data_IF_904857473405
#
_entry.id   IF_904857473405
#
_cell.length_a   1.000
_cell.length_b   1.000
_cell.length_c   1.000
_cell.angle_alpha   90.00
_cell.angle_beta   90.00
_cell.angle_gamma   90.00
#
_symmetry.space_group_name_H-M   'P 1'
#
loop_
_entity.id
_entity.type
_entity.pdbx_description
1 polymer ?
#
# COMPACT_ATOMS: atom_id res chain seq x y z
N UNK A 1 -21.82 -4.14 -12.86
CA UNK A 1 -21.53 -4.41 -11.97
C UNK A 1 -20.63 -5.59 -11.46
N UNK A 2 -19.65 -6.43 -12.37
CA UNK A 2 -18.96 -7.62 -11.96
C UNK A 2 -17.44 -7.63 -12.89
N UNK A 3 -17.38 -6.26 -12.76
CA UNK A 3 -15.96 -6.01 -13.65
C UNK A 3 -14.91 -4.98 -12.67
N UNK A 4 -15.26 -4.70 -11.35
CA UNK A 4 -14.58 -4.24 -10.77
C UNK A 4 -13.68 -4.78 -9.56
N UNK A 5 -14.50 -5.73 -8.79
CA UNK A 5 -13.70 -6.89 -7.99
C UNK A 5 -12.69 -7.43 -9.09
N UNK A 6 -13.05 -7.90 -10.54
CA UNK A 6 -11.75 -8.78 -11.14
C UNK A 6 -10.42 -8.12 -11.22
N UNK A 7 -10.78 -6.87 -11.55
CA UNK A 7 -9.38 -5.47 -11.53
C UNK A 7 -8.61 -5.75 -10.40
N UNK A 8 -8.96 -5.64 -9.48
CA UNK A 8 -8.08 -5.52 -7.87
C UNK A 8 -7.65 -6.69 -8.02
N UNK A 9 -7.68 -7.75 -8.38
CA UNK A 9 -7.21 -9.16 -8.06
C UNK A 9 -5.80 -9.09 -9.09
N UNK A 10 -6.21 -7.97 -10.43
CA UNK A 10 -5.36 -8.36 -11.49
C UNK A 10 -3.97 -7.47 -11.27
N UNK A 11 -4.47 -6.58 -10.40
CA UNK A 11 -2.67 -5.42 -10.19
C UNK A 11 -2.18 -5.72 -9.30
N UNK A 12 -1.81 -7.19 -8.76
CA UNK A 12 -1.30 -7.64 -7.78
C UNK A 12 -0.32 -8.30 -8.48
N UNK A 13 -0.74 -8.80 -9.98
CA UNK A 13 -0.01 -10.13 -10.68
C UNK A 13 0.90 -9.42 -11.98
N UNK A 14 1.23 -8.01 -12.13
CA UNK A 14 1.53 -7.46 -13.52
C UNK A 14 2.64 -6.43 -12.86
N UNK A 15 3.77 -6.72 -12.69
CA UNK A 15 4.93 -6.31 -12.48
C UNK A 15 6.24 -7.17 -12.50
N UNK A 16 6.38 -7.93 -13.95
CA UNK A 16 7.25 -9.08 -14.33
C UNK A 16 7.58 -8.58 -15.69
N UNK A 17 8.46 -7.44 -15.89
CA UNK A 17 9.60 -7.78 -16.97
C UNK A 17 10.82 -6.68 -16.80
N UNK A 18 11.80 -7.12 -17.25
CA UNK A 18 13.12 -7.10 -17.48
C UNK A 18 14.16 -6.05 -16.84
N UNK A 19 14.90 -6.53 -16.02
CA UNK A 19 16.12 -6.08 -16.85
C UNK A 19 17.36 -7.22 -16.98
N UNK A 20 17.70 -7.85 -18.07
CA UNK A 20 18.86 -8.48 -17.76
C UNK A 20 20.41 -7.14 -18.63
N UNK A 21 21.02 -7.08 -17.80
CA UNK A 21 22.26 -6.54 -18.31
C UNK A 21 23.33 -6.78 -17.49
N UNK A 22 24.51 -7.34 -18.37
CA UNK A 22 25.76 -7.60 -18.35
C UNK A 22 26.53 -7.17 -17.19
N UNK A 23 27.19 -8.19 -16.31
CA UNK A 23 28.18 -7.91 -15.08
C UNK A 23 29.73 -7.69 -15.82
N UNK A 24 30.19 -6.46 -14.77
CA UNK A 24 31.86 -6.15 -15.04
C UNK A 24 32.06 -6.45 -13.85
N UNK A 25 33.37 -7.16 -13.95
CA UNK A 25 33.64 -7.77 -11.98
C UNK A 25 34.33 -6.37 -11.96
N UNK A 26 34.44 -5.61 -11.07
CA UNK A 26 34.52 -4.49 -10.08
C UNK A 26 35.29 -5.34 -8.61
N UNK A 27 36.38 -5.16 -8.71
CA UNK A 27 36.91 -6.15 -6.92
C UNK A 27 36.53 -4.77 -5.69
N UNK A 28 35.21 -4.48 -5.51
CA UNK A 28 35.16 -3.75 -4.47
C UNK A 28 35.68 -4.32 -2.72
N UNK A 29 36.09 -3.22 -2.76
CA UNK A 29 36.64 -3.52 -1.02
C UNK A 29 34.97 -4.03 -0.29
N UNK A 30 35.65 -5.45 0.36
CA UNK A 30 34.11 -5.74 1.44
C UNK A 30 33.77 -5.00 2.81
N UNK A 31 32.80 -4.42 2.04
CA UNK A 31 31.83 -3.44 2.98
C UNK A 31 31.24 -4.56 3.78
N UNK A 32 31.27 -5.14 4.81
CA UNK A 32 30.42 -6.03 5.67
C UNK A 32 29.24 -5.83 5.67
N UNK A 33 28.72 -5.95 4.51
CA UNK A 33 27.03 -5.54 4.49
C UNK A 33 26.46 -6.14 5.87
N UNK A 34 25.47 -4.88 6.68
CA UNK A 34 24.79 -5.45 7.69
C UNK A 34 23.82 -7.01 7.62
N UNK A 35 23.80 -7.51 8.76
CA UNK A 35 22.97 -8.65 8.25
C UNK A 35 21.39 -8.37 8.16
N UNK A 36 20.82 -9.21 7.11
CA UNK A 36 19.57 -8.85 7.40
C UNK A 36 18.36 -8.21 8.17
N UNK A 37 18.74 -9.11 9.45
CA UNK A 37 18.10 -8.49 10.36
C UNK A 37 18.32 -6.97 11.02
N UNK A 38 19.27 -6.44 10.52
CA UNK A 38 19.62 -5.31 10.84
C UNK A 38 18.88 -4.07 9.57
N UNK A 39 19.37 -4.61 8.61
CA UNK A 39 18.98 -4.19 7.07
C UNK A 39 17.40 -3.84 6.60
N UNK A 40 16.70 -4.73 7.37
CA UNK A 40 15.53 -4.56 6.98
C UNK A 40 14.52 -3.53 7.40
N UNK A 41 14.76 -3.58 8.72
CA UNK A 41 14.44 -2.49 10.12
C UNK A 41 14.18 -1.45 8.89
N UNK A 42 12.82 -0.43 9.57
CA UNK A 42 12.35 0.42 8.95
C UNK A 42 11.24 0.25 7.95
N UNK A 43 10.65 1.24 7.27
CA UNK A 43 9.56 1.68 6.24
C UNK A 43 9.93 1.30 4.92
N UNK A 44 9.28 0.50 4.48
CA UNK A 44 9.10 0.22 2.77
C UNK A 44 7.58 0.46 2.01
N UNK A 45 7.86 0.90 1.09
CA UNK A 45 6.81 1.30 0.20
C UNK A 45 6.62 0.75 -1.45
N UNK A 46 5.88 -0.26 -2.08
CA UNK A 46 5.85 -0.07 -3.40
C UNK A 46 5.66 0.75 -4.36
N UNK A 47 6.24 0.72 -5.66
CA UNK A 47 5.86 1.87 -6.23
C UNK A 47 4.68 1.54 -6.36
N UNK A 48 3.44 3.02 -6.61
CA UNK A 48 1.85 3.11 -6.47
C UNK A 48 1.99 2.63 -7.91
N UNK A 49 0.88 1.92 -8.13
CA UNK A 49 -0.03 2.02 -9.41
C UNK A 49 -0.87 3.14 -9.86
N UNK A 50 -0.95 3.97 -10.71
CA UNK A 50 -1.94 5.08 -10.35
C UNK A 50 -3.48 4.36 -11.73
N UNK A 51 -4.69 4.87 -11.45
CA UNK A 51 -5.77 4.13 -12.13
C UNK A 51 -7.02 5.33 -11.66
N UNK A 52 -7.51 5.78 -13.17
CA UNK A 52 -8.69 6.93 -13.21
C UNK A 52 -10.03 6.20 -12.10
N UNK A 53 -10.30 7.00 -11.27
CA UNK A 53 -11.85 6.64 -10.69
C UNK A 53 -13.12 7.20 -11.09
N UNK A 54 -12.88 7.86 -11.51
CA UNK A 54 -13.60 8.53 -12.23
C UNK A 54 -13.24 9.94 -13.33
N UNK A 55 -14.33 10.40 -14.29
CA UNK A 55 -13.29 11.20 -15.26
C UNK A 55 -12.69 12.74 -14.19
N UNK A 56 -12.80 12.63 -12.71
CA UNK A 56 -12.40 13.91 -11.95
C UNK A 56 -11.28 13.55 -10.77
N UNK A 57 -11.07 12.20 -10.87
CA UNK A 57 -10.85 11.66 -9.82
C UNK A 57 -9.18 9.96 -9.76
N UNK A 58 -8.38 10.20 -9.69
CA UNK A 58 -7.58 9.12 -9.33
C UNK A 58 -7.40 8.70 -8.59
N UNK A 59 -7.30 7.48 -8.49
CA UNK A 59 -6.16 6.51 -7.21
C UNK A 59 -5.04 6.14 -7.32
N UNK A 60 -4.06 6.33 -6.31
CA UNK A 60 -2.85 5.64 -6.16
C UNK A 60 -2.76 4.04 -5.32
N UNK A 61 -2.36 3.40 -5.62
CA UNK A 61 -2.35 1.73 -4.97
C UNK A 61 -0.60 2.02 -4.68
N UNK A 62 -0.88 0.92 -3.51
CA UNK A 62 0.30 0.73 -2.85
C UNK A 62 0.28 -0.20 -1.49
N UNK A 63 1.80 -1.01 -1.24
CA UNK A 63 1.77 -1.10 -0.33
C UNK A 63 2.36 -0.85 1.11
N UNK A 64 2.68 -1.19 1.94
CA UNK A 64 3.86 -0.68 3.12
C UNK A 64 4.17 -1.79 3.72
N UNK A 65 5.23 -1.97 4.22
CA UNK A 65 5.69 -2.68 5.58
C UNK A 65 6.66 -2.41 6.62
N UNK A 66 6.40 -2.27 7.67
CA UNK A 66 7.10 -1.64 8.30
C UNK A 66 7.85 -2.83 9.39
N UNK A 67 9.35 -3.06 9.25
CA UNK A 67 9.75 -3.49 10.69
C UNK A 67 10.52 -3.11 11.47
N UNK A 68 9.77 -3.43 12.61
CA UNK A 68 10.36 -2.49 13.72
C UNK A 68 11.72 -3.81 14.34
N UNK A 69 12.32 -2.90 15.76
CA UNK A 69 13.23 -3.38 16.08
C UNK A 69 13.13 -4.85 17.24
N UNK A 70 11.74 -4.59 17.88
CA UNK A 70 11.06 -5.64 18.68
C UNK A 70 10.53 -6.89 17.73
N UNK A 71 10.93 -6.95 16.84
CA UNK A 71 10.24 -8.60 16.01
C UNK A 71 9.02 -8.19 15.89
N UNK A 72 8.26 -6.84 15.49
CA UNK A 72 7.27 -6.44 15.41
C UNK A 72 6.80 -6.28 13.71
N UNK A 73 5.79 -6.24 13.28
CA UNK A 73 5.70 -5.49 11.64
C UNK A 73 4.49 -5.02 11.89
N UNK A 74 4.09 -4.10 10.80
CA UNK A 74 2.89 -3.65 10.40
C UNK A 74 2.83 -3.76 8.72
N UNK A 75 1.96 -4.25 8.36
CA UNK A 75 1.86 -4.12 6.74
C UNK A 75 0.61 -3.93 6.17
N UNK A 76 0.52 -3.39 5.35
CA UNK A 76 -1.47 -2.80 4.74
C UNK A 76 -1.12 -2.27 3.21
N UNK A 77 -2.29 -2.54 2.61
CA UNK A 77 -2.69 -1.41 1.26
C UNK A 77 -2.85 -0.27 1.34
N UNK A 78 -2.34 0.55 0.74
CA UNK A 78 -2.63 2.15 0.68
C UNK A 78 -3.27 2.86 -0.31
N UNK A 79 -4.11 3.22 -0.53
CA UNK A 79 -4.78 4.23 -1.85
C UNK A 79 -4.96 5.78 -1.30
N UNK A 80 -4.15 6.36 -2.13
CA UNK A 80 -4.22 7.77 -2.11
C UNK A 80 -5.21 8.48 -3.38
N UNK A 81 -6.01 9.06 -3.28
CA UNK A 81 -7.18 9.95 -4.28
C UNK A 81 -6.26 11.34 -3.88
N UNK A 82 -7.02 11.49 -5.29
CA UNK A 82 -6.74 13.18 -5.59
C UNK A 82 -7.05 13.47 -6.98
N UNK A 83 -7.97 14.66 -6.99
CA UNK A 83 -8.32 15.29 -8.12
C UNK A 83 -9.63 16.15 -7.67
N UNK A 84 -10.78 16.09 -8.41
CA UNK A 84 -11.86 17.24 -7.93
C UNK A 84 -12.93 16.49 -7.70
N UNK A 85 -13.45 16.85 -6.25
CA UNK A 85 -15.15 16.28 -6.12
C UNK A 85 -15.80 17.99 -6.88
N UNK A 86 -17.12 17.34 -7.47
CA UNK A 86 -18.47 17.89 -8.04
C UNK A 86 -19.23 18.11 -6.50
N UNK A 87 -19.34 19.69 -5.89
CA UNK A 87 -20.27 19.29 -5.00
C UNK A 87 -21.06 20.72 -5.35
N UNK A 88 -22.14 20.71 -5.23
CA UNK A 88 -23.44 21.86 -5.99
C UNK A 88 -22.93 22.14 -6.76
N UNK A 89 -22.79 23.76 -7.01
CA UNK A 89 -21.99 24.35 -8.15
C UNK A 89 -20.64 24.22 -8.09
N UNK A 90 -19.92 23.83 -7.10
CA UNK A 90 -18.28 24.04 -7.03
C UNK A 90 -17.76 22.68 -7.64
N UNK A 91 -16.16 22.99 -7.94
CA UNK A 91 -15.46 21.86 -8.15
C UNK A 91 -14.44 21.62 -7.19
N UNK A 92 -14.22 21.28 -6.28
CA UNK A 92 -13.31 21.56 -4.83
C UNK A 92 -12.49 20.40 -5.20
N UNK A 93 -10.75 20.49 -4.75
CA UNK A 93 -9.34 20.05 -5.17
C UNK A 93 -9.69 18.98 -3.66
N UNK A 94 -9.62 17.88 -4.16
CA UNK A 94 -9.27 17.16 -2.72
C UNK A 94 -8.66 15.73 -2.75
N UNK A 95 -8.17 15.91 -1.66
CA UNK A 95 -7.17 14.88 -1.70
C UNK A 95 -6.93 14.19 -0.16
N UNK A 96 -7.05 12.45 -0.31
CA UNK A 96 -7.18 11.53 0.92
C UNK A 96 -6.28 10.55 0.65
N UNK A 97 -5.82 9.97 1.72
CA UNK A 97 -5.14 8.72 2.25
C UNK A 97 -5.68 7.41 2.41
N UNK A 98 -6.59 6.50 2.67
CA UNK A 98 -7.29 5.23 2.85
C UNK A 98 -6.25 3.91 2.98
N UNK A 99 -6.60 3.00 3.26
CA UNK A 99 -5.97 1.81 3.51
C UNK A 99 -6.39 0.35 4.45
N UNK A 100 -5.50 -0.09 4.44
CA UNK A 100 -6.02 -1.21 5.22
C UNK A 100 -4.80 -1.75 5.99
N UNK A 101 -4.35 -2.45 7.08
CA UNK A 101 -3.60 -2.88 7.42
C UNK A 101 -3.73 -3.91 8.82
N UNK A 102 -2.59 -4.79 8.74
CA UNK A 102 -2.31 -5.63 9.72
C UNK A 102 -1.18 -5.97 10.12
N UNK A 103 -1.09 -6.06 12.36
CA UNK A 103 0.29 -5.97 12.32
C UNK A 103 0.26 -7.52 13.29
N UNK A 104 1.63 -7.78 13.20
CA UNK A 104 1.90 -9.04 13.67
C UNK A 104 3.64 -9.54 14.44
N UNK A 105 3.61 -10.28 14.44
CA UNK A 105 5.49 -10.64 14.72
C UNK A 105 6.28 -10.81 13.37
N UNK A 106 7.51 -11.05 13.07
CA UNK A 106 8.05 -11.42 12.16
C UNK A 106 9.16 -11.95 12.63
N UNK A 107 9.72 -13.65 11.86
CA UNK A 107 11.23 -13.74 12.01
C UNK A 107 12.01 -14.30 11.15
N UNK A 108 13.06 -13.69 11.35
CA UNK A 108 14.28 -14.18 10.54
C UNK A 108 15.32 -14.96 10.25
N UNK A 109 15.27 -16.39 9.55
CA UNK A 109 16.20 -17.76 9.55
C UNK A 109 17.00 -17.32 7.80
N UNK A 110 18.40 -17.36 7.82
CA UNK A 110 18.95 -17.02 6.40
C UNK A 110 18.28 -15.72 5.82
N UNK A 111 17.88 -16.07 4.14
CA UNK A 111 17.54 -15.29 3.79
C UNK A 111 15.83 -15.38 3.43
N UNK A 112 14.77 -16.28 4.34
CA UNK A 112 13.48 -16.41 4.71
C UNK A 112 13.32 -15.15 5.86
N UNK A 113 12.17 -14.10 5.38
CA UNK A 113 11.52 -13.63 6.43
C UNK A 113 10.22 -14.20 6.95
N UNK A 114 9.57 -14.79 7.79
CA UNK A 114 8.58 -15.34 8.24
C UNK A 114 7.14 -14.07 9.04
N UNK A 115 5.96 -14.05 8.43
CA UNK A 115 5.51 -12.90 9.35
C UNK A 115 4.15 -14.02 9.97
N UNK A 116 3.96 -13.72 10.83
CA UNK A 116 2.61 -14.22 11.79
C UNK A 116 1.47 -13.50 12.21
N UNK A 117 0.51 -13.06 12.20
CA UNK A 117 -0.52 -12.59 12.53
C UNK A 117 -1.80 -13.15 12.59
N UNK A 118 -3.03 -12.30 13.24
CA UNK A 118 -3.78 -12.78 13.10
C UNK A 118 -4.75 -12.15 11.58
N UNK A 119 -5.59 -12.90 10.91
CA UNK A 119 -6.53 -12.38 10.06
C UNK A 119 -7.55 -11.72 10.53
N UNK A 120 -7.96 -11.94 11.64
CA UNK A 120 -9.32 -11.26 12.48
C UNK A 120 -8.45 -10.28 12.83
N UNK A 121 -7.41 -9.56 12.80
CA UNK A 121 -6.89 -8.13 12.97
C UNK A 121 -6.70 -6.84 12.13
N UNK A 122 -6.99 -7.44 10.58
CA UNK A 122 -7.52 -6.50 9.79
C UNK A 122 -7.83 -5.52 9.95
N UNK A 123 -7.85 -3.78 10.36
CA UNK A 123 -8.20 -2.90 10.23
C UNK A 123 -8.36 -1.70 8.80
N UNK A 124 -9.33 -1.51 8.66
CA UNK A 124 -9.38 -0.31 7.36
C UNK A 124 -9.43 0.77 7.68
N UNK A 125 -9.13 1.92 7.33
CA UNK A 125 -8.98 3.08 7.71
C UNK A 125 -9.64 4.04 6.27
N UNK A 126 -10.69 4.55 6.62
CA UNK A 126 -11.53 5.84 5.97
C UNK A 126 -11.99 6.81 6.44
N UNK A 127 -11.59 7.50 7.14
CA UNK A 127 -11.74 8.63 8.18
C UNK A 127 -12.01 9.42 7.21
N UNK A 128 -13.35 10.35 7.28
CA UNK A 128 -13.40 11.92 6.75
C UNK A 128 -12.89 12.83 7.19
N UNK A 129 -12.34 12.49 8.35
CA UNK A 129 -11.45 13.76 8.67
C UNK A 129 -9.71 13.47 8.24
N UNK A 130 -9.49 12.28 7.49
CA UNK A 130 -8.28 12.04 6.54
C UNK A 130 -8.30 12.65 5.22
N UNK A 131 -9.42 13.75 5.22
CA UNK A 131 -9.81 14.29 3.35
C UNK A 131 -9.39 15.58 3.74
N UNK A 132 -8.30 16.49 2.85
CA UNK A 132 -8.06 17.30 2.77
C UNK A 132 -8.51 17.74 0.98
N UNK A 133 -9.42 19.20 1.57
CA UNK A 133 -10.38 20.07 0.58
C UNK A 133 -9.84 20.78 0.63
N UNK A 134 -9.35 21.76 -0.29
CA UNK A 134 -9.31 23.24 -0.60
C UNK A 134 -10.41 23.93 -1.55
N UNK A 135 -10.63 24.84 -0.31
CA UNK A 135 -11.51 25.72 -0.43
C UNK A 135 -11.43 27.10 -0.28
N UNK A 136 -10.42 27.28 -1.03
CA UNK A 136 -9.78 28.76 -0.92
C UNK A 136 -10.62 29.61 -2.16
N UNK A 137 -10.92 28.84 -3.23
CA UNK A 137 -11.88 29.62 -4.00
C UNK A 137 -13.27 29.43 -3.97
N UNK A 138 -13.89 28.81 -2.75
CA UNK A 138 -15.43 28.47 -2.79
C UNK A 138 -15.67 28.78 -0.71
N UNK A 139 -15.69 30.42 -0.46
CA UNK A 139 -15.22 30.82 0.76
C UNK A 139 -16.61 30.77 1.24
N UNK A 140 -17.66 30.66 0.47
CA UNK A 140 -19.31 30.33 0.86
C UNK A 140 -19.70 28.50 1.51
N UNK A 141 -18.61 28.17 1.30
CA UNK A 141 -19.07 26.67 1.67
C UNK A 141 -18.41 26.52 3.37
N UNK A 142 -19.05 26.36 4.42
CA UNK A 142 -18.86 26.42 5.63
C UNK A 142 -18.76 24.80 6.30
N UNK A 143 -19.97 24.58 5.42
CA UNK A 143 -19.92 22.79 6.32
C UNK A 143 -19.11 21.84 5.54
N UNK A 144 -17.78 21.58 6.10
CA UNK A 144 -16.65 21.16 5.98
C UNK A 144 -16.87 19.45 5.50
N UNK A 145 -17.40 19.05 6.95
CA UNK A 145 -17.59 18.01 7.42
C UNK A 145 -18.71 17.16 6.14
N UNK A 146 -19.95 17.76 5.89
CA UNK A 146 -20.79 17.49 5.05
C UNK A 146 -20.12 17.49 3.31
N UNK A 147 -18.98 18.09 2.85
CA UNK A 147 -18.53 17.79 2.04
C UNK A 147 -17.80 16.43 2.13
N UNK A 148 -17.01 16.25 3.58
CA UNK A 148 -16.30 15.18 3.57
C UNK A 148 -17.08 13.99 3.10
N UNK A 149 -18.29 14.28 4.09
CA UNK A 149 -18.81 13.05 4.06
C UNK A 149 -19.50 12.59 2.72
N UNK A 150 -19.93 13.47 2.13
CA UNK A 150 -20.20 13.74 0.54
C UNK A 150 -19.27 12.91 -0.20
N UNK A 151 -17.93 13.51 -0.40
CA UNK A 151 -16.85 12.34 -0.81
C UNK A 151 -17.08 10.70 -0.57
N UNK A 152 -17.40 10.40 0.58
CA UNK A 152 -16.84 9.13 1.51
C UNK A 152 -18.17 8.40 0.84
N UNK A 153 -19.40 9.05 0.95
CA UNK A 153 -20.52 8.14 0.39
C UNK A 153 -20.17 8.19 -1.36
N UNK A 154 -19.62 9.09 -2.19
CA UNK A 154 -19.30 9.19 -3.44
C UNK A 154 -18.42 7.73 -3.95
N UNK A 155 -17.22 7.91 -3.02
CA UNK A 155 -16.12 7.01 -3.12
C UNK A 155 -16.87 5.40 -2.69
N UNK A 156 -17.93 5.34 -1.61
CA UNK A 156 -18.27 3.66 -1.58
C UNK A 156 -19.79 3.48 -2.94
N UNK A 157 -19.82 4.43 -3.44
CA UNK A 157 -20.95 4.37 -4.71
C UNK A 157 -20.10 3.77 -5.72
N UNK A 158 -18.64 4.17 -5.84
CA UNK A 158 -17.86 3.15 -6.75
C UNK A 158 -17.43 2.06 -6.29
N UNK A 159 -17.78 1.53 -5.08
CA UNK A 159 -17.13 0.31 -4.64
C UNK A 159 -15.89 0.51 -3.69
N UNK A 160 -15.50 1.57 -3.89
CA UNK A 160 -14.29 1.90 -2.58
C UNK A 160 -14.61 2.30 -1.34
N UNK A 161 -14.61 1.27 -0.26
CA UNK A 161 -15.37 1.34 1.02
C UNK A 161 -13.94 0.72 1.92
N UNK A 162 -14.38 0.58 3.33
CA UNK A 162 -13.56 0.20 4.18
C UNK A 162 -13.15 -1.25 4.03
N UNK A 163 -14.31 -1.76 3.97
CA UNK A 163 -14.86 -3.11 3.77
C UNK A 163 -14.06 -3.84 2.35
N UNK A 164 -14.29 -2.88 0.88
CA UNK A 164 -13.45 -3.10 0.59
C UNK A 164 -11.92 -3.19 0.66
N UNK A 165 -11.04 -2.57 1.20
CA UNK A 165 -9.57 -2.28 1.69
C UNK A 165 -9.80 -3.11 2.47
N UNK A 166 -10.21 -4.01 3.21
CA UNK A 166 -9.93 -5.12 4.23
C UNK A 166 -10.19 -6.32 3.92
N UNK A 167 -10.84 -6.30 2.48
CA UNK A 167 -11.40 -7.26 1.94
C UNK A 167 -10.06 -7.88 1.07
N UNK A 168 -9.41 -7.02 0.62
CA UNK A 168 -8.40 -6.77 -0.53
C UNK A 168 -6.74 -7.10 0.13
N UNK A 169 -6.71 -6.30 1.35
CA UNK A 169 -5.56 -6.98 2.47
C UNK A 169 -6.17 -8.23 2.58
N UNK A 170 -7.11 -8.83 2.94
CA UNK A 170 -7.18 -10.62 3.23
C UNK A 170 -7.33 -11.23 2.04
N UNK A 171 -7.79 -10.68 1.28
CA UNK A 171 -7.08 -11.62 -0.21
C UNK A 171 -5.80 -11.82 -0.67
N UNK A 172 -4.70 -10.20 0.13
CA UNK A 172 -3.24 -10.73 -0.45
C UNK A 172 -2.60 -11.63 0.53
N UNK A 173 -2.95 -11.63 1.80
CA UNK A 173 -2.12 -12.80 3.24
C UNK A 173 -2.63 -14.31 2.84
N UNK A 174 -2.16 -15.04 3.65
CA UNK A 174 -2.98 -16.35 3.88
C UNK A 174 -3.71 -16.31 5.10
N UNK A 175 -4.71 -16.89 4.88
CA UNK A 175 -5.38 -17.20 5.94
C UNK A 175 -5.03 -17.81 7.16
N UNK A 176 -4.25 -19.03 6.91
CA UNK A 176 -3.94 -19.24 8.02
C UNK A 176 -3.01 -18.59 9.22
N UNK A 177 -2.79 -17.38 8.91
CA UNK A 177 -1.81 -15.92 10.06
C UNK A 177 -0.61 -16.27 9.95
N UNK A 178 -0.21 -16.40 8.20
CA UNK A 178 1.26 -16.90 8.36
C UNK A 178 1.59 -16.71 6.93
N UNK A 179 2.87 -15.60 6.56
CA UNK A 179 3.51 -15.72 5.25
C UNK A 179 4.99 -15.77 5.48
N UNK A 180 5.11 -16.83 4.58
CA UNK A 180 7.05 -16.61 4.40
C UNK A 180 7.31 -16.44 3.23
N UNK A 181 8.26 -15.53 3.16
CA UNK A 181 8.69 -14.64 2.05
C UNK A 181 10.28 -15.25 1.89
N UNK A 182 10.80 -15.49 0.64
CA UNK A 182 11.87 -16.05 0.16
C UNK A 182 12.70 -15.26 -0.31
N UNK A 183 13.91 -15.55 -0.30
CA UNK A 183 15.00 -14.90 -1.37
C UNK A 183 14.72 -13.16 -0.82
N UNK A 184 14.57 -13.17 0.44
CA UNK A 184 14.92 -11.67 0.87
C UNK A 184 16.08 -11.28 0.83
N UNK A 185 16.28 -9.71 0.54
CA UNK A 185 17.53 -9.00 0.19
C UNK A 185 17.40 -7.42 0.04
N UNK A 186 18.36 -7.20 1.07
CA UNK A 186 18.22 -5.45 1.28
C UNK A 186 19.72 -4.76 0.18
N UNK A 187 19.54 -3.93 -0.49
CA UNK A 187 20.45 -3.48 -1.15
C UNK A 187 20.11 -1.91 -1.65
N UNK A 188 20.93 -1.33 -0.87
CA UNK A 188 20.27 0.26 -0.86
C UNK A 188 18.91 0.83 -0.13
N UNK A 189 18.32 1.24 -0.58
CA UNK A 189 17.05 1.85 -0.18
C UNK A 189 15.95 1.01 -0.78
N UNK A 190 16.62 -0.39 -1.06
CA UNK A 190 15.63 -1.56 -1.92
C UNK A 190 15.16 -2.50 -1.04
N UNK A 191 14.29 -3.01 -0.94
CA UNK A 191 13.60 -4.30 -0.14
C UNK A 191 13.45 -5.45 -1.03
N UNK A 192 13.79 -6.43 -1.69
CA UNK A 192 12.98 -7.36 -2.48
C UNK A 192 12.66 -8.74 -1.52
N UNK A 193 11.50 -9.31 -1.42
CA UNK A 193 10.88 -10.18 -1.38
C UNK A 193 10.03 -11.43 -1.94
N UNK A 194 10.06 -12.56 -2.02
CA UNK A 194 8.97 -13.32 -2.92
C UNK A 194 7.87 -14.39 -1.70
N UNK A 195 6.96 -14.10 -2.31
CA UNK A 195 5.94 -14.80 -1.63
C UNK A 195 5.24 -15.83 -2.82
N UNK A 196 5.47 -17.22 -2.62
CA UNK A 196 4.39 -17.99 -3.81
C UNK A 196 4.95 -17.72 -4.87
N UNK A 197 6.31 -17.42 -5.21
CA UNK A 197 7.04 -17.35 -6.67
C UNK A 197 6.90 -15.94 -6.93
N UNK A 198 6.08 -15.24 -6.38
CA UNK A 198 5.52 -13.76 -6.67
C UNK A 198 7.23 -12.76 -6.19
N UNK A 199 8.23 -12.03 -6.94
CA UNK A 199 8.65 -11.29 -6.41
C UNK A 199 8.04 -10.02 -6.26
N UNK A 200 8.13 -8.92 -5.02
CA UNK A 200 7.82 -7.74 -4.64
C UNK A 200 9.29 -6.86 -4.47
N UNK A 201 8.94 -5.70 -5.17
CA UNK A 201 10.57 -5.13 -4.39
C UNK A 201 9.63 -4.05 -3.96
N UNK A 202 10.06 -3.29 -2.58
CA UNK A 202 9.97 -2.25 -1.86
C UNK A 202 10.95 -1.44 -1.74
N UNK A 203 10.68 0.07 -1.63
CA UNK A 203 11.72 1.21 -1.54
C UNK A 203 11.76 1.71 -0.41
N UNK A 204 12.91 2.34 0.24
CA UNK A 204 13.07 2.61 1.70
C UNK A 204 12.15 4.06 1.79
N UNK A 205 11.50 4.30 2.69
CA UNK A 205 10.54 6.03 2.68
C UNK A 205 11.52 6.54 3.51
#
# INVERSE_FOLDING_TARGET
MRTLSKFLISIIIILIASVCSSEKKQQKAIVKQPSLEKAIIGSWTTEGSAEQIDDYMMAGYGQQIIFNNDKTFEMGVMMSISGTMPYETAALPVSATFGAEISGKYAIAGNTVTLTYSADSITGHMDPDDIAIDFSQYPDITDIDAVRQALVTHLESTGLSKETLEASLRDAIHSNGKDSFTNVSVSNDRLSMTLDGSQTIYFRD
#
